data_IF_526587854048
#
_entry.id   IF_526587854048
#
_cell.length_a   1.000
_cell.length_b   1.000
_cell.length_c   1.000
_cell.angle_alpha   90.00
_cell.angle_beta   90.00
_cell.angle_gamma   90.00
#
_symmetry.space_group_name_H-M   'P 1'
#
loop_
_entity.id
_entity.type
_entity.pdbx_description
1 polymer ?
#
# COMPACT_ATOMS: atom_id res chain seq x y z
N UNK A 1 14.15 50.93 -17.62
CA UNK A 1 13.62 51.81 -16.40
C UNK A 1 13.33 50.94 -15.61
N UNK A 2 14.14 51.12 -14.31
CA UNK A 2 13.49 51.11 -13.18
C UNK A 2 12.23 51.01 -12.60
N UNK A 3 12.52 50.45 -11.18
CA UNK A 3 12.86 50.66 -9.44
C UNK A 3 11.98 49.34 -8.99
N UNK A 4 12.74 48.53 -8.40
CA UNK A 4 13.30 48.23 -7.24
C UNK A 4 12.18 48.91 -5.85
N UNK A 5 12.61 48.04 -4.82
CA UNK A 5 12.11 48.33 -3.54
C UNK A 5 10.94 47.28 -2.95
N UNK A 6 11.15 46.80 -1.89
CA UNK A 6 12.02 46.37 -0.69
C UNK A 6 11.48 45.78 0.43
N UNK A 7 12.24 44.37 1.28
CA UNK A 7 12.16 45.40 2.67
C UNK A 7 10.84 44.90 3.10
N UNK A 8 10.69 43.75 4.23
CA UNK A 8 11.44 43.55 5.90
C UNK A 8 10.50 42.69 6.15
N UNK A 9 11.21 41.62 6.93
CA UNK A 9 11.59 41.02 8.28
C UNK A 9 10.53 41.36 9.34
N UNK A 10 10.42 39.89 9.84
CA UNK A 10 9.97 40.00 11.30
C UNK A 10 10.32 38.38 11.59
N UNK A 11 11.45 38.18 12.28
CA UNK A 11 11.35 36.84 13.02
C UNK A 11 10.61 36.87 14.47
N UNK A 12 10.27 35.76 15.16
CA UNK A 12 9.71 35.40 16.11
C UNK A 12 10.07 34.19 16.83
N UNK A 13 11.07 33.77 17.36
CA UNK A 13 10.88 32.59 18.08
C UNK A 13 10.72 32.75 19.05
N UNK A 14 9.73 31.76 20.02
CA UNK A 14 9.31 31.28 21.43
C UNK A 14 9.78 29.78 21.57
N UNK A 15 10.93 29.80 22.11
CA UNK A 15 11.42 28.70 23.05
C UNK A 15 10.74 28.49 24.24
N UNK A 16 9.86 27.37 24.44
CA UNK A 16 9.46 27.38 25.71
C UNK A 16 10.02 25.64 26.40
N UNK A 17 11.39 26.00 27.10
CA UNK A 17 11.42 24.86 27.77
C UNK A 17 11.32 24.76 29.28
N UNK A 18 10.34 23.46 29.79
CA UNK A 18 10.29 23.03 30.99
C UNK A 18 10.02 21.61 31.03
N UNK A 19 10.73 21.02 31.61
CA UNK A 19 11.32 20.85 33.17
C UNK A 19 10.60 19.25 33.86
N UNK A 20 11.64 18.18 33.57
CA UNK A 20 11.75 17.07 34.86
C UNK A 20 10.84 17.15 35.75
N UNK A 21 10.28 15.56 35.73
CA UNK A 21 9.67 15.38 37.26
C UNK A 21 9.61 14.00 36.83
N UNK A 22 10.70 13.07 37.53
CA UNK A 22 10.64 11.60 37.52
C UNK A 22 9.09 11.29 39.05
N UNK A 23 9.17 10.05 38.61
CA UNK A 23 8.83 8.64 39.72
C UNK A 23 7.61 7.66 38.98
N UNK A 24 8.15 6.85 39.17
CA UNK A 24 7.78 5.30 39.75
C UNK A 24 6.40 4.95 39.62
N UNK A 25 6.27 3.74 38.96
CA UNK A 25 5.30 2.71 38.66
C UNK A 25 4.03 2.67 39.15
N UNK A 26 2.91 2.02 37.96
CA UNK A 26 2.07 0.55 38.63
C UNK A 26 1.35 0.28 36.82
N UNK A 27 2.03 -1.35 37.12
CA UNK A 27 0.73 -1.91 35.91
C UNK A 27 -0.47 -1.46 35.85
N UNK A 28 -1.24 -1.30 34.69
CA UNK A 28 -2.65 -1.60 34.88
C UNK A 28 -2.51 -1.24 32.70
N UNK A 29 -2.99 -2.90 32.44
CA UNK A 29 -3.31 -3.20 31.07
C UNK A 29 -4.34 -2.39 30.30
N UNK A 30 -4.35 -1.64 30.01
CA UNK A 30 -5.31 -0.86 29.10
C UNK A 30 -5.75 -1.05 27.63
N UNK A 31 -6.98 -1.73 27.25
CA UNK A 31 -7.12 -2.30 25.70
C UNK A 31 -7.37 -1.40 25.21
N UNK A 32 -6.73 -0.70 24.04
CA UNK A 32 -6.38 0.30 23.07
C UNK A 32 -8.20 0.19 22.63
N UNK A 33 -8.86 0.83 22.23
CA UNK A 33 -9.85 0.86 21.45
C UNK A 33 -9.13 1.66 20.17
N UNK A 34 -9.13 0.88 19.15
CA UNK A 34 -8.43 1.51 17.79
C UNK A 34 -9.93 2.05 17.16
N UNK A 35 -10.29 3.54 18.19
CA UNK A 35 -11.06 4.32 17.22
C UNK A 35 -10.89 4.94 15.73
N UNK A 36 -11.72 4.11 14.43
CA UNK A 36 -11.52 4.73 13.77
C UNK A 36 -11.30 6.11 12.84
N UNK A 37 -9.74 5.97 12.92
CA UNK A 37 -9.61 7.56 12.08
C UNK A 37 -9.81 7.62 10.76
N UNK A 38 -10.90 8.46 10.65
CA UNK A 38 -11.42 8.59 8.93
C UNK A 38 -10.41 8.96 8.22
N UNK A 39 -10.71 8.52 6.89
CA UNK A 39 -9.76 8.68 5.86
C UNK A 39 -9.53 10.22 5.88
N UNK A 40 -8.34 10.48 6.01
CA UNK A 40 -7.84 12.07 5.55
C UNK A 40 -7.69 12.34 4.06
N UNK A 41 -8.75 13.31 3.82
CA UNK A 41 -8.81 13.48 1.89
C UNK A 41 -7.38 14.23 1.89
N UNK A 42 -7.21 13.28 0.52
CA UNK A 42 -6.00 13.11 -0.06
C UNK A 42 -6.01 13.58 -1.36
N UNK A 43 -5.98 14.92 -1.35
CA UNK A 43 -5.93 15.48 -2.32
C UNK A 43 -4.45 15.79 -2.68
N UNK A 44 -3.51 15.43 -2.54
CA UNK A 44 -2.08 15.60 -2.82
C UNK A 44 -1.32 14.05 -2.50
N UNK A 45 -2.45 12.71 -2.37
CA UNK A 45 -1.28 11.55 -2.76
C UNK A 45 -0.55 10.95 -4.05
N UNK A 46 0.55 10.90 -3.71
CA UNK A 46 1.68 10.45 -4.82
C UNK A 46 0.82 9.20 -5.46
N UNK A 47 0.02 8.38 -4.77
CA UNK A 47 -0.68 7.23 -5.15
C UNK A 47 -2.03 7.24 -5.51
N UNK A 48 -2.58 8.49 -6.17
CA UNK A 48 -4.17 8.53 -6.38
C UNK A 48 -4.29 7.37 -7.79
N UNK A 49 -3.43 7.58 -8.36
CA UNK A 49 -3.86 6.74 -9.67
C UNK A 49 -3.39 5.69 -9.61
N UNK A 50 -3.17 5.03 -8.84
CA UNK A 50 -2.76 4.20 -8.24
C UNK A 50 -3.82 2.64 -8.00
N UNK A 51 -4.21 1.96 -8.63
CA UNK A 51 -4.83 0.54 -8.60
C UNK A 51 -4.21 -0.85 -8.44
N UNK A 52 -4.70 -1.33 -7.55
CA UNK A 52 -3.48 -2.87 -7.35
C UNK A 52 -4.43 -3.91 -8.03
N UNK A 53 -3.97 -4.81 -8.08
CA UNK A 53 -4.75 -6.05 -8.08
C UNK A 53 -3.78 -6.81 -7.45
N UNK A 54 -4.60 -7.62 -6.56
CA UNK A 54 -3.96 -8.68 -6.06
C UNK A 54 -4.46 -10.96 -6.40
N UNK A 55 -3.70 -11.05 -6.73
CA UNK A 55 -4.12 -12.35 -6.67
C UNK A 55 -3.12 -13.41 -5.92
N UNK A 56 -4.36 -13.91 -5.09
CA UNK A 56 -3.46 -14.79 -3.93
C UNK A 56 -4.01 -16.40 -3.83
N UNK A 57 -3.19 -17.33 -4.09
CA UNK A 57 -3.49 -18.88 -3.90
C UNK A 57 -4.53 -19.22 -3.12
N UNK A 58 -4.81 -18.69 -1.52
CA UNK A 58 -5.63 -19.17 -1.13
C UNK A 58 -6.55 -18.08 -0.49
N UNK A 59 -6.94 -18.00 0.72
CA UNK A 59 -7.71 -16.39 0.98
C UNK A 59 -7.40 -16.20 2.47
N UNK A 60 -7.98 -15.19 3.46
CA UNK A 60 -7.70 -14.67 4.59
C UNK A 60 -7.72 -15.96 5.99
N UNK A 61 -8.28 -17.30 5.21
CA UNK A 61 -8.69 -18.35 6.48
C UNK A 61 -7.06 -19.62 6.33
N UNK A 62 -6.28 -18.89 5.15
CA UNK A 62 -5.15 -19.73 5.23
C UNK A 62 -3.96 -18.89 5.66
N UNK A 63 -3.11 -19.50 6.69
CA UNK A 63 -2.22 -18.91 7.08
C UNK A 63 -0.99 -18.15 6.17
N UNK A 64 -0.97 -18.60 5.02
CA UNK A 64 0.36 -18.31 3.95
C UNK A 64 -0.05 -17.12 2.82
N UNK A 65 -1.42 -17.15 2.93
CA UNK A 65 -2.31 -15.94 1.51
C UNK A 65 -2.47 -14.85 2.79
N UNK A 66 -3.43 -15.81 4.02
CA UNK A 66 -3.64 -14.27 5.29
C UNK A 66 -2.38 -13.13 5.51
N UNK A 67 -0.97 -14.09 5.21
CA UNK A 67 -0.01 -12.78 5.61
C UNK A 67 0.10 -11.78 4.85
N UNK A 68 0.32 -12.53 3.37
CA UNK A 68 0.16 -11.83 2.37
C UNK A 68 -0.61 -10.45 2.08
N UNK A 69 -1.75 -10.89 2.59
CA UNK A 69 -3.11 -10.23 2.20
C UNK A 69 -3.04 -8.83 3.58
N UNK A 70 -2.51 -9.25 4.56
CA UNK A 70 -2.17 -8.46 5.80
C UNK A 70 -1.26 -7.60 5.42
N UNK A 71 -0.13 -7.87 5.09
CA UNK A 71 0.87 -7.36 4.11
C UNK A 71 0.73 -6.03 2.96
N UNK A 72 -0.26 -6.39 2.58
CA UNK A 72 -0.38 -5.47 1.61
C UNK A 72 -1.74 -4.60 2.21
N UNK A 73 -2.37 -4.83 2.56
CA UNK A 73 -3.62 -3.74 3.17
C UNK A 73 -2.80 -2.88 4.16
N UNK A 74 -1.68 -3.47 5.10
CA UNK A 74 -1.20 -2.64 6.20
C UNK A 74 0.01 -1.58 5.00
N UNK A 75 0.69 -1.97 4.01
CA UNK A 75 1.73 -0.93 3.16
C UNK A 75 0.61 -0.18 2.51
N UNK A 76 -0.65 -0.58 2.28
CA UNK A 76 -1.43 0.30 1.48
C UNK A 76 -2.26 1.51 2.32
N UNK A 77 -2.12 1.01 3.81
CA UNK A 77 -2.44 1.99 4.79
C UNK A 77 -1.84 2.88 5.21
N UNK A 78 -0.59 2.85 5.17
CA UNK A 78 0.76 3.56 5.59
C UNK A 78 1.34 4.51 4.37
N UNK A 79 0.80 3.93 2.43
CA UNK A 79 0.83 5.33 2.17
C UNK A 79 0.02 5.67 1.12
N UNK A 80 -1.50 5.97 2.44
CA UNK A 80 -2.70 6.54 1.98
C UNK A 80 -2.95 5.86 0.89
N UNK A 81 -3.48 4.77 0.32
CA UNK A 81 -3.81 4.01 -0.19
C UNK A 81 -5.45 2.92 -0.47
N UNK A 82 -6.25 3.97 -0.71
CA UNK A 82 -7.69 3.21 -0.10
C UNK A 82 -8.07 2.04 -0.19
N UNK A 83 -8.64 1.48 0.11
CA UNK A 83 -9.16 -0.35 -0.18
C UNK A 83 -9.82 -0.37 -1.16
N UNK A 84 -10.25 1.12 -1.85
CA UNK A 84 -11.11 0.24 -3.12
C UNK A 84 -10.12 0.73 -4.27
N UNK A 85 -8.95 1.24 -4.04
CA UNK A 85 -7.87 0.77 -5.21
C UNK A 85 -7.41 -0.32 -5.15
N UNK A 86 -8.06 -1.49 -4.40
CA UNK A 86 -7.35 -2.97 -3.98
C UNK A 86 -8.47 -3.58 -4.50
N UNK A 87 -8.18 -4.58 -6.13
CA UNK A 87 -8.94 -5.62 -6.44
C UNK A 87 -8.10 -7.10 -6.13
N UNK A 88 -9.28 -7.06 -5.70
CA UNK A 88 -8.60 -9.21 -4.73
C UNK A 88 -9.06 -9.87 -6.00
N UNK A 89 -8.12 -10.95 -5.91
CA UNK A 89 -8.80 -12.23 -6.85
C UNK A 89 -7.93 -13.73 -5.95
N UNK A 90 -8.96 -14.02 -5.08
CA UNK A 90 -8.47 -15.24 -4.11
C UNK A 90 -8.74 -16.28 -4.58
N UNK A 91 -8.14 -17.60 -4.19
CA UNK A 91 -8.09 -19.17 -4.46
C UNK A 91 -7.58 -19.10 -5.65
N UNK A 92 -6.92 -18.25 -6.86
CA UNK A 92 -6.42 -18.64 -8.05
C UNK A 92 -5.70 -19.77 -7.85
N UNK A 93 -5.41 -20.77 -8.64
CA UNK A 93 -4.68 -21.87 -8.44
C UNK A 93 -3.19 -22.06 -9.13
N UNK A 94 -2.02 -22.13 -9.31
CA UNK A 94 -1.05 -22.43 -9.94
C UNK A 94 -0.80 -22.61 -11.07
N UNK A 95 -1.51 -22.17 -12.39
CA UNK A 95 -1.96 -22.66 -13.92
C UNK A 95 -2.52 -21.31 -14.76
N UNK A 96 -3.19 -21.76 -15.58
CA UNK A 96 -3.74 -20.91 -16.66
C UNK A 96 -4.55 -19.79 -16.04
N UNK A 97 -5.72 -19.94 -15.04
CA UNK A 97 -6.40 -19.45 -14.45
C UNK A 97 -5.39 -18.16 -13.55
N UNK A 98 -3.96 -18.15 -13.64
CA UNK A 98 -3.25 -16.95 -12.93
C UNK A 98 -3.48 -15.87 -14.43
N UNK A 99 -3.05 -16.27 -15.62
CA UNK A 99 -3.43 -15.43 -16.54
C UNK A 99 -4.82 -14.61 -16.73
N UNK A 100 -5.62 -15.97 -16.42
CA UNK A 100 -7.02 -15.46 -16.71
C UNK A 100 -7.38 -14.25 -15.48
N UNK A 101 -6.86 -14.44 -14.57
CA UNK A 101 -7.08 -13.35 -13.30
C UNK A 101 -6.05 -12.02 -13.53
N UNK A 102 -5.12 -12.09 -14.27
CA UNK A 102 -4.31 -10.69 -14.36
C UNK A 102 -4.84 -9.91 -15.66
N UNK A 103 -5.27 -10.53 -16.59
CA UNK A 103 -6.11 -9.93 -17.48
C UNK A 103 -7.25 -9.16 -17.02
N UNK A 104 -7.77 -10.07 -16.21
CA UNK A 104 -9.31 -9.39 -15.81
C UNK A 104 -9.15 -8.32 -15.01
N UNK A 105 -7.83 -8.17 -14.61
CA UNK A 105 -7.33 -7.01 -13.30
C UNK A 105 -6.90 -5.94 -14.32
N UNK A 106 -6.19 -6.33 -15.40
CA UNK A 106 -6.07 -4.91 -16.32
C UNK A 106 -7.22 -4.58 -17.20
N UNK A 107 -7.81 -5.63 -17.67
CA UNK A 107 -9.06 -5.14 -17.67
C UNK A 107 -10.11 -4.03 -16.74
N UNK A 108 -10.02 -4.16 -15.57
CA UNK A 108 -10.10 -3.16 -14.95
C UNK A 108 -9.31 -2.22 -14.05
N UNK A 109 -8.67 -2.00 -14.89
CA UNK A 109 -7.43 -0.65 -15.09
C UNK A 109 -6.08 -0.68 -13.57
N UNK A 110 -6.27 -2.05 -13.15
CA UNK A 110 -4.96 -2.06 -12.58
C UNK A 110 -3.58 -1.73 -13.05
N UNK A 111 -3.07 -0.80 -12.39
CA UNK A 111 -1.70 -0.82 -13.29
C UNK A 111 -0.40 -0.97 -12.38
N UNK A 112 -0.80 -2.31 -11.17
CA UNK A 112 -0.17 -2.63 -10.89
C UNK A 112 -0.69 -4.04 -9.83
N UNK A 113 0.21 -5.19 -10.27
CA UNK A 113 -0.51 -6.69 -10.15
C UNK A 113 0.41 -7.30 -9.45
N UNK A 114 0.16 -7.84 -8.67
CA UNK A 114 1.06 -8.61 -7.08
C UNK A 114 0.22 -9.65 -7.07
N UNK A 115 1.32 -10.79 -7.32
CA UNK A 115 0.58 -12.34 -6.95
C UNK A 115 1.61 -12.93 -5.69
N UNK A 116 0.97 -14.02 -5.08
CA UNK A 116 1.82 -14.01 -3.98
C UNK A 116 2.35 -15.88 -4.48
N UNK A 117 2.48 -16.15 -4.73
CA UNK A 117 2.40 -17.49 -4.99
C UNK A 117 3.96 -17.99 -6.30
N UNK A 118 4.31 -18.80 -5.69
CA UNK A 118 5.45 -19.27 -6.70
C UNK A 118 5.56 -19.61 -7.93
N UNK A 119 4.10 -20.29 -7.94
CA UNK A 119 4.40 -21.18 -9.48
C UNK A 119 3.03 -20.19 -10.24
N UNK A 120 2.57 -18.61 -10.11
CA UNK A 120 2.53 -18.10 -10.26
C UNK A 120 3.47 -17.29 -11.37
N UNK A 121 4.21 -17.36 -10.82
CA UNK A 121 5.53 -16.47 -11.52
C UNK A 121 5.62 -16.23 -13.04
N UNK A 122 5.43 -17.58 -13.86
CA UNK A 122 6.22 -17.67 -15.30
C UNK A 122 4.69 -16.96 -15.81
N UNK A 123 3.58 -17.49 -15.63
CA UNK A 123 1.92 -16.22 -16.04
C UNK A 123 2.57 -14.87 -15.36
N UNK A 124 2.43 -14.54 -14.50
CA UNK A 124 3.09 -12.94 -14.10
C UNK A 124 4.54 -12.38 -15.29
N UNK A 125 4.90 -12.94 -15.70
CA UNK A 125 6.39 -12.82 -16.79
C UNK A 125 5.56 -12.67 -17.86
N UNK A 126 5.22 -13.69 -18.43
CA UNK A 126 4.10 -13.59 -19.87
C UNK A 126 3.27 -12.79 -19.97
N UNK A 127 2.46 -12.17 -18.86
CA UNK A 127 1.77 -10.61 -19.12
C UNK A 127 2.48 -9.62 -18.80
N UNK A 128 3.39 -9.53 -17.91
CA UNK A 128 4.57 -8.10 -18.24
C UNK A 128 4.81 -8.19 -19.94
N UNK A 129 5.34 -8.80 -20.09
CA UNK A 129 5.17 -8.77 -21.57
C UNK A 129 4.44 -8.35 -22.62
N UNK A 130 3.26 -8.91 -21.93
CA UNK A 130 1.85 -8.54 -23.41
C UNK A 130 1.37 -7.15 -22.74
N UNK A 131 1.76 -6.39 -21.14
CA UNK A 131 1.21 -5.48 -21.06
C UNK A 131 1.94 -4.34 -20.46
N UNK A 132 2.88 -4.23 -21.48
CA UNK A 132 4.15 -2.75 -20.57
C UNK A 132 3.85 -1.83 -19.85
N UNK A 133 2.65 -1.38 -19.91
CA UNK A 133 2.37 -0.27 -19.26
C UNK A 133 1.65 -0.81 -17.44
N UNK A 134 1.70 -2.09 -17.73
CA UNK A 134 0.94 -2.58 -16.13
C UNK A 134 2.34 -2.82 -15.66
N UNK A 135 2.79 -3.03 -13.99
CA UNK A 135 3.80 -3.37 -13.17
C UNK A 135 3.16 -4.54 -12.82
N UNK A 136 3.96 -6.12 -13.09
CA UNK A 136 3.66 -7.13 -12.44
C UNK A 136 4.70 -7.40 -11.39
N UNK A 137 4.47 -7.97 -10.47
CA UNK A 137 5.44 -8.44 -8.98
C UNK A 137 4.83 -9.95 -8.83
N UNK A 138 5.65 -10.84 -8.67
CA UNK A 138 5.52 -12.32 -8.17
C UNK A 138 6.44 -12.09 -6.87
N UNK A 139 5.99 -11.95 -5.56
CA UNK A 139 6.64 -12.04 -4.54
C UNK A 139 7.24 -12.88 -4.07
N UNK A 140 7.10 -14.14 -4.74
CA UNK A 140 7.99 -15.07 -4.10
C UNK A 140 8.20 -15.85 -5.18
N UNK A 141 8.52 -15.20 -6.47
CA UNK A 141 8.88 -15.28 -7.90
C UNK A 141 10.74 -15.32 -7.35
N UNK A 142 11.44 -16.11 -8.36
CA UNK A 142 12.58 -16.16 -8.48
C UNK A 142 13.28 -15.40 -9.98
N UNK A 143 12.27 -15.09 -11.08
CA UNK A 143 12.83 -14.32 -12.50
C UNK A 143 13.41 -12.85 -11.72
N UNK A 144 13.94 -12.38 -12.28
CA UNK A 144 14.44 -10.88 -11.93
C UNK A 144 14.84 -10.62 -13.29
#
# INVERSE_FOLDING_TARGET
MKKLMGILLAASMVFSMAACGSTASSSSSAAANNDGTAAADNADNAYAGLKIGAIVLGDETEGYSAAHINGIKEAAAELGISDDQIVWKYKVPEGGETTDAAEDLVGQGCNLIISNSYGHQTYMVEEAEKYPDVNFVAMTGDFA
#
